data_IF_264747179725
#
_entry.id   IF_264747179725
#
_cell.length_a   1.000
_cell.length_b   1.000
_cell.length_c   1.000
_cell.angle_alpha   90.00
_cell.angle_beta   90.00
_cell.angle_gamma   90.00
#
_symmetry.space_group_name_H-M   'P 1'
#
loop_
_entity.id
_entity.type
_entity.pdbx_description
1 polymer ?
#
# COMPACT_ATOMS: atom_id res chain seq x y z
N UNK A 1 10.23 -22.42 -23.90
CA UNK A 1 9.06 -22.96 -22.92
C UNK A 1 8.42 -24.33 -24.00
N UNK A 2 8.40 -24.13 -25.35
CA UNK A 2 7.42 -25.22 -26.48
C UNK A 2 8.54 -26.05 -26.78
N UNK A 3 9.77 -26.22 -27.00
CA UNK A 3 10.75 -27.20 -26.93
C UNK A 3 10.76 -28.39 -25.80
N UNK A 4 10.10 -28.31 -24.65
CA UNK A 4 10.39 -28.84 -23.17
C UNK A 4 8.79 -30.06 -23.19
N UNK A 5 7.59 -29.09 -23.72
CA UNK A 5 6.21 -29.46 -23.65
C UNK A 5 5.54 -30.61 -24.65
N UNK A 6 5.44 -32.51 -24.22
CA UNK A 6 4.73 -33.30 -24.96
C UNK A 6 2.92 -32.75 -25.09
N UNK A 7 2.36 -33.79 -26.16
CA UNK A 7 1.55 -33.80 -26.40
C UNK A 7 0.47 -34.25 -25.42
N UNK A 8 -0.08 -32.79 -24.48
CA UNK A 8 -0.93 -33.21 -23.32
C UNK A 8 -0.55 -31.83 -22.58
N UNK A 9 0.71 -30.99 -22.97
CA UNK A 9 0.40 -30.04 -21.75
C UNK A 9 1.77 -30.24 -20.59
N UNK A 10 2.05 -31.63 -20.44
CA UNK A 10 2.83 -31.81 -19.00
C UNK A 10 3.80 -32.57 -19.66
N UNK A 11 5.13 -31.66 -18.81
CA UNK A 11 6.82 -31.99 -18.78
C UNK A 11 6.76 -33.14 -18.86
N UNK A 12 7.62 -34.15 -19.65
CA UNK A 12 7.88 -35.55 -19.36
C UNK A 12 9.10 -35.13 -18.24
N UNK A 13 9.25 -36.51 -17.66
CA UNK A 13 10.49 -36.22 -16.49
C UNK A 13 11.94 -36.29 -16.73
N UNK A 14 12.09 -36.67 -18.54
CA UNK A 14 13.10 -36.82 -18.84
C UNK A 14 13.12 -34.98 -19.19
N UNK A 15 12.08 -34.19 -19.74
CA UNK A 15 12.25 -32.77 -20.15
C UNK A 15 12.49 -32.23 -18.30
N UNK A 16 12.13 -32.77 -17.54
CA UNK A 16 12.10 -32.01 -16.46
C UNK A 16 13.92 -31.94 -15.48
N UNK A 17 14.34 -33.27 -16.06
CA UNK A 17 15.70 -32.97 -15.95
C UNK A 17 16.99 -32.19 -16.86
N UNK A 18 16.26 -31.79 -18.15
CA UNK A 18 16.72 -31.10 -18.87
C UNK A 18 16.57 -29.43 -18.84
N UNK A 19 15.69 -29.18 -18.17
CA UNK A 19 15.33 -28.00 -17.76
C UNK A 19 15.45 -27.28 -16.57
N UNK A 20 15.73 -28.34 -15.71
CA UNK A 20 16.78 -28.63 -13.77
C UNK A 20 18.11 -28.53 -14.33
N UNK A 21 18.78 -28.84 -15.44
CA UNK A 21 19.96 -28.55 -15.58
C UNK A 21 20.81 -27.36 -16.14
N UNK A 22 19.85 -26.50 -17.45
CA UNK A 22 19.40 -25.15 -17.88
C UNK A 22 19.01 -24.27 -17.11
N UNK A 23 18.38 -24.23 -16.11
CA UNK A 23 18.13 -23.45 -15.01
C UNK A 23 19.10 -23.36 -14.22
N UNK A 24 20.03 -24.30 -13.94
CA UNK A 24 20.88 -24.80 -12.50
C UNK A 24 22.26 -23.76 -13.09
N UNK A 25 22.62 -23.52 -14.65
CA UNK A 25 23.63 -23.02 -14.78
C UNK A 25 23.23 -21.81 -14.92
N UNK A 26 22.56 -20.94 -14.66
CA UNK A 26 21.94 -19.51 -14.98
C UNK A 26 21.37 -18.52 -14.04
N UNK A 27 21.16 -19.83 -12.90
CA UNK A 27 20.16 -19.23 -11.81
C UNK A 27 20.76 -19.21 -10.32
N UNK A 28 21.03 -18.05 -9.82
CA UNK A 28 21.59 -18.38 -8.46
C UNK A 28 20.10 -18.15 -7.27
N UNK A 29 20.07 -19.26 -6.84
CA UNK A 29 18.66 -19.40 -6.34
C UNK A 29 18.90 -19.13 -4.62
N UNK A 30 18.46 -17.70 -4.27
CA UNK A 30 18.67 -18.07 -2.47
C UNK A 30 16.89 -18.08 -2.05
N UNK A 31 16.25 -19.22 -2.17
CA UNK A 31 15.53 -19.60 -1.54
C UNK A 31 15.22 -19.28 -0.19
N UNK A 32 14.39 -19.12 0.87
CA UNK A 32 14.64 -18.69 2.38
C UNK A 32 14.07 -20.20 2.57
N UNK A 33 13.85 -20.91 2.19
CA UNK A 33 13.69 -22.56 2.54
C UNK A 33 15.19 -22.90 3.18
N UNK A 34 16.16 -22.63 1.90
CA UNK A 34 17.32 -23.32 2.44
C UNK A 34 18.26 -22.31 3.60
N UNK A 35 17.81 -21.20 4.37
CA UNK A 35 18.68 -20.50 5.10
C UNK A 35 18.01 -20.78 6.48
N UNK A 36 17.02 -21.52 7.07
CA UNK A 36 16.76 -21.36 8.23
C UNK A 36 16.23 -20.17 9.14
N UNK A 37 15.68 -19.28 8.30
CA UNK A 37 15.49 -17.97 8.68
C UNK A 37 13.62 -17.97 9.07
N UNK A 38 14.00 -18.18 10.67
CA UNK A 38 12.46 -17.97 10.95
C UNK A 38 12.27 -16.29 11.44
N UNK A 39 11.31 -16.04 10.43
CA UNK A 39 10.50 -15.11 10.99
C UNK A 39 9.50 -14.91 11.57
N UNK A 40 9.70 -13.65 13.05
CA UNK A 40 9.00 -13.70 13.79
C UNK A 40 7.03 -13.97 12.99
N UNK A 41 6.42 -13.60 14.20
CA UNK A 41 4.24 -13.98 13.23
C UNK A 41 4.43 -12.10 13.15
N UNK A 42 3.98 -12.20 12.04
CA UNK A 42 2.76 -10.76 11.92
C UNK A 42 1.09 -11.01 11.74
N UNK A 43 0.89 -9.90 12.17
CA UNK A 43 -0.61 -9.66 13.15
C UNK A 43 -1.20 -8.35 11.65
N UNK A 44 -1.57 -8.10 10.68
CA UNK A 44 -2.34 -7.11 10.22
C UNK A 44 -3.69 -7.24 10.97
N UNK A 45 -3.97 -5.91 10.72
CA UNK A 45 -5.53 -5.29 11.31
C UNK A 45 -5.80 -4.48 10.33
N UNK A 46 -7.27 -3.95 9.51
CA UNK A 46 -7.55 -2.96 8.82
C UNK A 46 -8.90 -2.41 9.90
N UNK A 47 -8.23 -0.97 10.55
CA UNK A 47 -9.71 -0.28 11.21
C UNK A 47 -10.21 0.57 9.98
N UNK A 48 -11.37 0.29 9.88
CA UNK A 48 -12.51 1.11 9.23
C UNK A 48 -12.63 2.19 10.23
N UNK A 49 -12.68 3.78 9.73
CA UNK A 49 -12.64 5.14 10.22
C UNK A 49 -13.89 5.55 9.03
N UNK A 50 -14.68 5.91 9.74
CA UNK A 50 -16.03 6.69 9.32
C UNK A 50 -15.85 8.13 9.20
N UNK A 51 -15.87 9.03 7.93
CA UNK A 51 -15.16 10.11 7.62
C UNK A 51 -15.96 11.16 8.71
N UNK A 52 -15.64 11.96 9.04
CA UNK A 52 -16.26 13.39 9.54
C UNK A 52 -17.10 13.90 8.12
N UNK A 53 -18.00 15.26 8.19
CA UNK A 53 -18.71 15.66 7.83
C UNK A 53 -17.77 16.12 6.14
N UNK A 54 -16.63 17.04 6.65
CA UNK A 54 -15.91 17.74 5.74
C UNK A 54 -15.00 17.20 4.89
N UNK A 55 -14.39 15.85 5.50
CA UNK A 55 -13.81 14.86 4.63
C UNK A 55 -15.09 13.67 3.89
N UNK A 56 -16.08 13.32 4.43
CA UNK A 56 -17.06 12.75 3.76
C UNK A 56 -17.34 13.38 2.36
N UNK A 57 -17.34 14.94 2.38
CA UNK A 57 -18.15 16.11 1.58
C UNK A 57 -17.11 16.27 0.33
N UNK A 58 -15.74 16.63 1.32
CA UNK A 58 -14.77 16.55 0.03
C UNK A 58 -14.17 15.33 -0.34
N UNK A 59 -14.33 14.38 -0.55
CA UNK A 59 -14.17 13.25 -0.78
C UNK A 59 -15.25 12.49 -1.93
N UNK A 60 -16.54 12.84 -1.50
CA UNK A 60 -17.42 12.26 -2.48
C UNK A 60 -17.55 13.85 -3.71
N UNK A 61 -17.28 14.97 -3.49
CA UNK A 61 -16.93 16.01 -4.53
C UNK A 61 -15.71 15.41 -5.32
N UNK A 62 -14.76 15.15 -5.22
CA UNK A 62 -13.53 14.30 -5.89
C UNK A 62 -13.74 13.28 -6.40
N UNK A 63 -14.86 12.31 -6.15
CA UNK A 63 -15.64 11.40 -6.73
C UNK A 63 -16.28 11.88 -7.73
N UNK A 64 -17.19 12.57 -6.92
CA UNK A 64 -18.09 13.34 -8.74
C UNK A 64 -17.55 14.22 -9.45
N UNK A 65 -16.06 14.49 -9.17
CA UNK A 65 -15.37 15.08 -10.48
C UNK A 65 -14.74 14.21 -11.23
N UNK A 66 -14.23 13.01 -10.43
CA UNK A 66 -13.78 12.05 -10.79
C UNK A 66 -14.42 11.53 -11.90
N UNK A 67 -15.82 11.01 -11.64
CA UNK A 67 -16.83 10.53 -13.10
C UNK A 67 -17.34 11.08 -13.38
N UNK A 68 -17.63 12.21 -13.31
CA UNK A 68 -18.45 13.55 -14.20
C UNK A 68 -17.52 14.24 -15.40
N UNK A 69 -15.95 13.88 -15.20
CA UNK A 69 -15.04 14.94 -15.29
C UNK A 69 -13.89 13.89 -16.39
N UNK A 70 -14.21 12.97 -15.75
CA UNK A 70 -12.91 11.99 -16.45
C UNK A 70 -13.97 11.28 -17.73
N UNK A 71 -13.42 11.49 -18.89
CA UNK A 71 -13.17 10.39 -19.69
C UNK A 71 -11.79 10.49 -20.33
N UNK A 72 -10.94 11.08 -20.53
CA UNK A 72 -9.65 11.02 -20.99
C UNK A 72 -9.01 11.77 -20.33
N UNK A 73 -7.06 11.51 -20.39
CA UNK A 73 -6.20 13.11 -20.96
C UNK A 73 -5.31 13.37 -19.29
N UNK A 74 -4.63 14.30 -18.99
CA UNK A 74 -4.25 15.15 -18.20
C UNK A 74 -4.96 15.08 -16.65
N UNK A 75 -6.08 15.04 -16.68
CA UNK A 75 -7.08 15.45 -15.65
C UNK A 75 -7.37 14.04 -14.35
N UNK A 76 -7.34 12.69 -15.24
CA UNK A 76 -7.13 11.78 -14.49
C UNK A 76 -6.03 11.15 -13.27
N UNK A 77 -5.19 11.59 -13.70
CA UNK A 77 -3.85 11.19 -12.80
C UNK A 77 -3.88 12.51 -11.44
N UNK A 78 -4.26 13.73 -11.85
CA UNK A 78 -4.73 14.92 -10.78
C UNK A 78 -5.60 14.13 -10.07
N UNK A 79 -6.84 13.70 -10.69
CA UNK A 79 -8.32 13.24 -9.72
C UNK A 79 -7.42 11.82 -8.65
N UNK A 80 -6.91 11.03 -9.29
CA UNK A 80 -6.06 9.92 -8.54
C UNK A 80 -5.18 10.81 -7.67
N UNK A 81 -4.62 11.35 -7.55
CA UNK A 81 -3.71 12.20 -6.69
C UNK A 81 -4.27 12.68 -5.69
N UNK A 82 -5.42 13.57 -5.89
CA UNK A 82 -6.10 14.42 -5.09
C UNK A 82 -7.22 13.14 -4.05
N UNK A 83 -7.72 12.07 -4.56
CA UNK A 83 -8.26 11.01 -3.54
C UNK A 83 -7.60 9.92 -3.29
N UNK A 84 -6.12 10.20 -3.47
CA UNK A 84 -5.47 9.21 -2.23
C UNK A 84 -5.05 10.59 -1.12
N UNK A 85 -4.75 11.71 -1.40
CA UNK A 85 -4.49 12.88 -0.38
C UNK A 85 -5.37 12.73 0.09
N UNK A 86 -6.95 12.89 -0.18
CA UNK A 86 -8.11 12.67 0.68
C UNK A 86 -8.38 11.53 1.49
N UNK A 87 -8.20 10.49 0.76
CA UNK A 87 -8.18 9.46 1.72
C UNK A 87 -7.10 9.24 2.80
N UNK A 88 -6.25 10.07 3.02
CA UNK A 88 -5.31 10.32 3.62
C UNK A 88 -5.77 11.16 4.74
N UNK A 89 -6.02 12.92 4.48
CA UNK A 89 -6.14 13.88 5.53
C UNK A 89 -6.76 14.97 4.45
N UNK A 90 -7.75 15.59 5.01
CA UNK A 90 -8.25 17.33 4.12
C UNK A 90 -7.14 18.28 4.43
N UNK A 91 -5.63 17.31 4.86
CA UNK A 91 -4.23 18.67 5.20
C UNK A 91 -3.58 17.86 4.40
N UNK A 92 -3.85 16.87 3.48
CA UNK A 92 -2.84 16.68 2.33
C UNK A 92 -3.32 16.79 1.40
N UNK A 93 -4.52 17.10 0.49
CA UNK A 93 -5.26 18.00 -0.34
C UNK A 93 -4.98 19.08 -0.85
N UNK A 94 -4.93 19.59 -0.07
CA UNK A 94 -5.00 21.68 0.15
C UNK A 94 -4.16 22.05 -0.97
N UNK A 95 -2.70 21.39 -0.33
CA UNK A 95 -1.68 22.71 -1.05
C UNK A 95 -1.93 21.64 -2.93
N UNK A 96 -2.31 20.82 -3.56
CA UNK A 96 -2.52 20.50 -4.73
C UNK A 96 -3.69 21.36 -4.97
N UNK A 97 -4.75 21.07 -4.24
CA UNK A 97 -6.08 21.85 -4.62
C UNK A 97 -5.57 23.22 -5.02
N UNK A 98 -5.07 23.82 -4.08
CA UNK A 98 -4.49 25.42 -4.09
C UNK A 98 -4.12 25.89 -6.15
N UNK A 99 -2.95 24.66 -5.83
CA UNK A 99 -2.31 25.31 -7.04
C UNK A 99 -3.17 24.31 -8.75
N UNK A 100 -4.09 23.75 -8.34
CA UNK A 100 -4.88 22.49 -9.71
C UNK A 100 -5.85 24.18 -9.53
N UNK A 101 -6.58 24.42 -8.70
CA UNK A 101 -7.44 25.71 -8.87
C UNK A 101 -7.06 27.39 -9.46
N UNK A 102 -5.85 27.38 -8.90
CA UNK A 102 -5.03 28.52 -10.12
C UNK A 102 -4.75 28.18 -11.32
N UNK A 103 -4.30 26.90 -11.50
CA UNK A 103 -3.95 26.25 -13.47
C UNK A 103 -5.08 26.74 -14.00
N UNK A 104 -4.90 28.06 -14.74
CA UNK A 104 -5.99 28.31 -16.01
C UNK A 104 -5.73 27.42 -16.86
N UNK A 105 -4.88 26.49 -17.74
CA UNK A 105 -5.20 25.50 -18.23
C UNK A 105 -5.79 24.27 -18.21
N UNK A 106 -6.68 24.16 -16.86
CA UNK A 106 -7.36 23.26 -16.76
C UNK A 106 -8.84 24.13 -17.20
N UNK A 107 -9.91 22.82 -17.81
CA UNK A 107 -11.49 23.06 -17.63
C UNK A 107 -11.81 24.04 -17.17
N UNK A 108 -12.64 25.04 -17.05
CA UNK A 108 -13.47 25.98 -15.73
C UNK A 108 -14.34 24.89 -15.14
N UNK A 109 -14.92 24.00 -15.48
CA UNK A 109 -15.45 22.70 -15.07
C UNK A 109 -14.78 21.95 -13.37
N UNK A 110 -13.47 21.82 -14.31
CA UNK A 110 -12.97 20.91 -13.33
C UNK A 110 -12.66 21.65 -12.06
N UNK A 111 -12.15 22.98 -12.71
CA UNK A 111 -11.27 24.10 -11.43
C UNK A 111 -12.50 24.80 -10.61
N UNK A 112 -14.10 24.85 -10.67
CA UNK A 112 -14.74 24.97 -10.02
C UNK A 112 -15.18 23.72 -9.34
N UNK A 113 -15.08 22.71 -10.14
CA UNK A 113 -15.73 21.39 -9.38
C UNK A 113 -13.88 20.93 -7.81
N UNK A 114 -12.71 21.55 -8.39
CA UNK A 114 -11.68 21.71 -7.41
C UNK A 114 -12.06 22.78 -6.61
N UNK A 115 -12.25 23.67 -6.85
CA UNK A 115 -12.80 25.13 -5.57
C UNK A 115 -13.39 24.51 -4.95
N UNK A 116 -14.61 23.67 -5.18
CA UNK A 116 -15.59 23.21 -3.81
C UNK A 116 -15.29 22.15 -3.14
N UNK A 117 -14.21 21.49 -3.39
CA UNK A 117 -13.59 20.51 -3.01
C UNK A 117 -12.36 21.33 -1.76
N UNK A 118 -11.95 22.03 -2.50
CA UNK A 118 -10.96 23.10 -1.66
C UNK A 118 -11.61 24.04 -0.10
N UNK A 119 -12.92 24.31 -0.40
CA UNK A 119 -13.60 25.14 0.55
C UNK A 119 -13.89 23.70 1.86
N UNK A 120 -14.13 22.37 1.54
CA UNK A 120 -14.29 21.47 2.18
C UNK A 120 -13.13 21.09 2.91
N UNK A 121 -11.92 21.41 1.90
CA UNK A 121 -10.89 20.91 3.05
C UNK A 121 -10.46 21.92 3.77
N UNK A 122 -10.30 23.10 3.41
CA UNK A 122 -10.02 24.28 4.25
C UNK A 122 -11.47 24.50 5.57
N UNK A 123 -12.21 23.82 5.36
CA UNK A 123 -13.18 24.13 7.06
C UNK A 123 -13.04 22.47 7.53
N UNK A 124 -12.14 21.83 7.22
CA UNK A 124 -11.67 20.91 8.09
C UNK A 124 -10.54 21.09 9.35
N UNK A 125 -11.28 20.80 10.88
CA UNK A 125 -10.50 21.51 11.83
C UNK A 125 -9.72 19.96 12.18
N UNK A 126 -9.73 18.68 11.84
CA UNK A 126 -9.66 17.60 12.00
C UNK A 126 -9.18 16.60 11.29
N UNK A 127 -8.77 15.61 11.41
CA UNK A 127 -9.31 14.26 10.26
C UNK A 127 -9.57 12.71 11.73
N UNK A 128 -10.61 12.04 11.25
CA UNK A 128 -11.07 11.13 11.50
C UNK A 128 -9.98 9.76 12.20
N UNK A 129 -9.21 9.67 11.02
CA UNK A 129 -7.71 8.77 11.11
C UNK A 129 -7.02 9.09 12.35
N UNK A 130 -6.81 10.53 11.64
CA UNK A 130 -5.97 10.95 13.10
C UNK A 130 -6.54 11.27 14.58
N UNK A 131 -7.70 10.86 15.35
CA UNK A 131 -8.75 10.45 16.65
C UNK A 131 -8.44 8.86 16.38
N UNK A 132 -8.73 8.13 15.38
CA UNK A 132 -8.21 7.01 15.82
C UNK A 132 -7.19 6.67 15.88
N UNK A 133 -5.83 7.13 15.31
CA UNK A 133 -4.33 6.98 15.07
C UNK A 133 -3.81 6.81 17.38
N UNK A 134 -4.73 8.13 17.57
CA UNK A 134 -4.76 9.02 19.03
C UNK A 134 -5.06 7.51 19.68
N UNK A 135 -6.22 7.18 19.64
CA UNK A 135 -6.76 6.01 20.70
C UNK A 135 -5.96 4.86 20.47
N UNK A 136 -5.35 4.73 19.03
CA UNK A 136 -4.64 3.25 19.58
C UNK A 136 -3.39 3.65 19.55
N UNK A 137 -3.13 4.78 20.14
CA UNK A 137 -1.60 4.68 20.47
C UNK A 137 -1.63 5.08 22.16
N UNK A 138 -2.91 5.81 22.76
CA UNK A 138 -3.09 5.62 23.60
C UNK A 138 -2.87 4.49 24.73
N UNK A 139 -2.12 3.87 25.74
CA UNK A 139 -1.77 2.60 26.40
C UNK A 139 -0.84 1.35 24.93
N UNK A 140 -0.30 2.42 24.44
CA UNK A 140 0.64 1.80 24.00
C UNK A 140 2.05 1.69 24.06
N UNK A 141 2.59 0.45 24.72
CA UNK A 141 3.95 0.04 24.94
C UNK A 141 5.16 0.21 23.77
N UNK A 142 5.74 1.02 23.87
CA UNK A 142 7.07 1.36 22.81
C UNK A 142 7.10 1.69 21.28
N UNK A 143 8.25 1.45 20.98
CA UNK A 143 7.40 2.95 19.12
C UNK A 143 6.99 2.21 18.63
N UNK A 144 6.46 2.80 18.18
CA UNK A 144 5.93 2.71 16.73
C UNK A 144 5.77 3.49 15.78
N UNK A 145 5.75 3.02 14.52
CA UNK A 145 6.03 3.85 13.17
C UNK A 145 4.84 4.04 12.51
N UNK A 146 4.37 5.59 12.22
CA UNK A 146 3.44 5.88 11.68
C UNK A 146 3.83 6.14 10.40
N UNK A 147 3.19 5.25 9.17
CA UNK A 147 3.88 5.70 7.46
C UNK A 147 2.60 6.56 6.94
N UNK A 148 2.81 8.10 6.80
CA UNK A 148 1.85 8.31 5.61
C UNK A 148 2.72 9.26 4.33
N UNK A 149 2.13 8.89 3.38
CA UNK A 149 2.63 9.24 2.08
C UNK A 149 3.12 10.75 1.76
N UNK A 150 1.82 11.61 2.55
CA UNK A 150 1.71 12.80 2.21
C UNK A 150 2.51 13.44 3.59
N UNK A 151 3.44 15.02 2.89
CA UNK A 151 3.86 15.97 3.83
C UNK A 151 2.63 16.78 4.44
N UNK A 152 1.26 17.13 3.92
CA UNK A 152 0.62 18.07 4.55
C UNK A 152 -0.23 16.70 5.61
N UNK A 153 -0.32 15.85 5.50
CA UNK A 153 -0.94 14.80 6.27
C UNK A 153 0.02 14.73 7.87
N UNK A 154 1.62 14.51 7.20
CA UNK A 154 2.82 14.37 8.13
C UNK A 154 2.36 15.48 9.04
N UNK A 155 2.35 16.56 8.82
CA UNK A 155 2.54 17.71 9.40
C UNK A 155 1.60 18.24 10.28
N UNK A 156 0.40 17.82 9.75
CA UNK A 156 -0.88 17.68 10.75
C UNK A 156 -0.60 17.14 12.15
N UNK A 157 -0.16 15.83 11.60
CA UNK A 157 0.16 14.33 12.64
C UNK A 157 1.17 15.00 13.17
N UNK A 158 1.80 15.61 13.38
CA UNK A 158 3.10 16.36 14.48
C UNK A 158 2.32 17.15 15.05
N UNK A 159 1.99 18.16 14.85
CA UNK A 159 1.38 18.83 15.40
C UNK A 159 -0.25 18.36 16.54
N UNK A 160 -0.90 17.20 15.96
CA UNK A 160 -1.74 16.11 16.50
C UNK A 160 -1.18 15.67 17.62
N UNK A 161 0.17 15.20 17.41
CA UNK A 161 0.47 14.32 18.53
C UNK A 161 1.17 15.51 19.62
N UNK A 162 1.63 16.36 19.37
CA UNK A 162 2.12 17.45 20.23
C UNK A 162 1.34 17.70 20.87
N UNK A 163 0.14 18.02 20.79
CA UNK A 163 -0.97 18.75 21.35
C UNK A 163 -1.70 17.69 22.11
N UNK A 164 -1.24 16.00 21.71
CA UNK A 164 -1.77 15.76 22.70
C UNK A 164 -0.79 14.98 23.68
N UNK A 165 0.28 15.50 23.38
CA UNK A 165 1.55 15.34 24.31
C UNK A 165 2.08 14.07 24.29
N UNK A 166 2.22 13.57 22.98
CA UNK A 166 2.46 12.16 22.69
C UNK A 166 3.82 12.42 21.94
N UNK A 167 5.14 11.92 22.43
CA UNK A 167 6.58 12.29 22.01
C UNK A 167 6.93 11.50 20.50
N UNK A 168 7.21 12.27 19.65
CA UNK A 168 7.22 11.88 18.82
C UNK A 168 8.27 11.98 17.96
N UNK A 169 8.67 11.86 16.94
CA UNK A 169 9.92 12.32 16.45
C UNK A 169 9.56 11.97 14.61
N UNK A 170 10.35 12.77 13.74
CA UNK A 170 10.23 12.67 12.10
C UNK A 170 11.15 12.09 11.90
N UNK A 171 10.62 11.14 10.23
CA UNK A 171 11.70 10.92 9.60
C UNK A 171 10.97 10.84 7.79
N UNK A 172 11.21 12.59 7.63
CA UNK A 172 10.80 12.70 6.41
C UNK A 172 11.71 13.44 5.38
N UNK A 173 10.90 13.84 4.18
CA UNK A 173 12.15 14.88 3.13
C UNK A 173 12.77 15.78 3.52
N UNK A 174 12.44 16.58 4.91
CA UNK A 174 12.87 17.66 5.42
C UNK A 174 14.10 17.46 6.36
N UNK A 175 14.01 16.23 7.10
CA UNK A 175 15.15 15.47 7.54
C UNK A 175 16.59 15.29 7.03
N UNK A 176 17.47 15.81 7.29
CA UNK A 176 18.74 15.77 6.38
C UNK A 176 19.16 14.04 6.52
N UNK A 177 19.84 13.71 5.74
CA UNK A 177 20.57 12.07 5.50
C UNK A 177 21.31 12.05 6.76
N UNK A 178 22.16 12.56 7.51
CA UNK A 178 22.93 12.91 8.49
C UNK A 178 22.33 12.59 9.72
N UNK A 179 21.21 13.47 9.64
CA UNK A 179 19.92 13.48 11.22
C UNK A 179 19.09 12.72 11.54
N UNK A 180 19.16 11.59 10.23
CA UNK A 180 17.71 10.29 10.36
C UNK A 180 18.39 9.40 11.39
N UNK A 181 19.57 9.10 11.38
CA UNK A 181 20.35 8.02 12.86
C UNK A 181 19.77 8.59 13.82
N UNK A 182 20.07 9.94 13.90
CA UNK A 182 20.06 10.46 15.54
C UNK A 182 18.24 10.12 15.97
N UNK A 183 17.25 10.64 14.90
CA UNK A 183 16.01 10.53 15.11
C UNK A 183 15.60 8.96 15.17
N UNK A 184 15.76 7.81 14.50
CA UNK A 184 15.66 6.38 14.94
C UNK A 184 16.36 6.61 16.32
N UNK A 185 17.16 6.89 16.89
CA UNK A 185 17.91 6.56 18.25
C UNK A 185 17.17 6.92 18.96
N UNK A 186 16.95 8.22 19.07
CA UNK A 186 15.77 9.03 19.67
C UNK A 186 14.68 8.62 20.40
N UNK A 187 13.90 7.97 18.85
CA UNK A 187 12.49 7.39 18.90
C UNK A 187 12.81 6.18 19.81
N UNK A 188 13.90 5.35 19.23
CA UNK A 188 13.94 3.78 20.19
C UNK A 188 14.14 3.99 21.45
N UNK A 189 14.66 5.25 22.19
CA UNK A 189 15.65 5.09 23.23
C UNK A 189 13.91 5.33 24.13
N UNK A 190 13.25 6.55 23.40
CA UNK A 190 12.44 7.57 24.18
C UNK A 190 10.94 6.47 23.87
N UNK A 191 10.97 5.56 23.12
CA UNK A 191 9.49 4.84 23.15
C UNK A 191 8.44 5.52 22.09
N UNK A 192 9.01 6.90 21.75
CA UNK A 192 7.97 7.68 21.01
C UNK A 192 7.57 7.16 19.39
N UNK A 193 6.97 7.66 18.88
CA UNK A 193 6.37 7.68 17.56
C UNK A 193 6.88 7.98 16.68
N UNK A 194 7.66 7.25 15.90
CA UNK A 194 8.38 7.71 14.56
C UNK A 194 7.26 7.96 13.22
N UNK A 195 7.12 9.13 12.89
CA UNK A 195 6.32 10.04 11.98
C UNK A 195 7.19 9.61 10.57
N UNK A 196 6.96 8.69 9.29
CA UNK A 196 7.39 8.68 8.20
C UNK A 196 6.82 8.43 6.98
N UNK A 197 7.76 9.18 6.06
CA UNK A 197 7.19 8.97 4.39
C UNK A 197 8.02 8.32 3.71
N UNK A 198 7.67 7.43 2.95
CA UNK A 198 8.33 6.55 1.88
C UNK A 198 9.70 6.84 1.39
N UNK A 199 9.98 8.14 1.10
CA UNK A 199 10.87 8.57 0.88
C UNK A 199 12.20 9.10 2.09
N UNK A 200 11.52 9.31 2.90
CA UNK A 200 12.15 9.76 4.28
C UNK A 200 12.74 8.30 4.97
N UNK A 201 12.26 7.02 4.71
CA UNK A 201 12.62 5.84 5.42
C UNK A 201 13.69 4.92 4.44
N UNK A 202 13.67 5.21 3.15
CA UNK A 202 14.07 4.70 2.01
C UNK A 202 15.56 4.11 2.74
N UNK A 203 15.79 2.72 2.41
CA UNK A 203 17.18 2.46 3.01
C UNK A 203 17.71 2.30 4.01
N UNK A 204 16.50 2.45 5.15
CA UNK A 204 16.53 2.75 6.56
C UNK A 204 16.09 1.24 7.23
N UNK A 205 16.86 0.63 8.56
CA UNK A 205 16.17 -0.58 8.80
C UNK A 205 15.89 0.01 10.42
N UNK A 206 14.22 -0.46 10.27
CA UNK A 206 13.72 -0.20 11.53
C UNK A 206 13.36 -0.98 12.66
N UNK A 207 13.80 -2.15 12.59
CA UNK A 207 13.42 -3.44 13.21
C UNK A 207 13.68 -3.24 14.68
N UNK A 208 14.24 -1.92 15.31
CA UNK A 208 14.51 -1.29 16.52
C UNK A 208 12.27 -0.98 16.89
N UNK A 209 11.67 -1.33 15.93
CA UNK A 209 10.00 -1.52 16.14
C UNK A 209 9.35 -2.39 15.93
N UNK A 210 8.45 -2.66 16.14
CA UNK A 210 7.52 -3.81 16.24
C UNK A 210 6.35 -3.74 15.87
N UNK A 211 5.47 -2.24 15.90
CA UNK A 211 4.38 -1.78 15.69
C UNK A 211 4.63 -0.88 14.40
N UNK A 212 3.43 -1.00 13.16
CA UNK A 212 3.59 0.12 12.14
C UNK A 212 1.98 -0.24 12.06
N UNK A 213 1.79 1.26 11.38
CA UNK A 213 0.50 1.75 11.24
C UNK A 213 0.85 2.45 10.24
N UNK A 214 -0.16 2.17 9.24
CA UNK A 214 -0.61 3.07 7.60
C UNK A 214 -1.32 3.69 8.08
N UNK A 215 -0.99 5.09 8.11
CA UNK A 215 -2.28 6.02 7.58
C UNK A 215 -2.53 6.06 6.76
N UNK A 216 -2.04 6.34 5.30
CA UNK A 216 -2.61 6.14 4.35
C UNK A 216 -2.12 5.29 3.66
N UNK A 217 -2.70 4.25 2.70
CA UNK A 217 -2.69 3.18 1.86
C UNK A 217 -1.93 3.63 0.42
N UNK A 218 -0.95 3.20 -0.22
CA UNK A 218 -0.27 2.71 -1.25
C UNK A 218 -1.54 2.12 -1.76
N UNK A 219 -1.74 3.07 -2.72
CA UNK A 219 -2.75 2.06 -4.07
C UNK A 219 -2.48 0.72 -4.47
N UNK A 220 -0.65 0.78 -4.39
CA UNK A 220 0.10 0.18 -5.26
C UNK A 220 0.18 -1.20 -3.79
N UNK A 221 -0.16 -2.46 -3.58
CA UNK A 221 0.07 -3.49 -2.80
C UNK A 221 1.45 -3.63 -2.39
N UNK A 222 2.15 -3.56 -3.52
CA UNK A 222 3.98 -3.60 -2.96
C UNK A 222 4.71 -2.44 -2.09
N UNK A 223 3.66 -1.43 -2.23
CA UNK A 223 4.53 -0.44 -1.23
C UNK A 223 4.04 -0.95 0.19
N UNK A 224 3.06 -1.11 0.00
CA UNK A 224 2.65 -1.33 1.75
C UNK A 224 3.43 -2.12 1.93
N UNK A 225 3.62 -3.57 1.25
CA UNK A 225 4.73 -4.95 2.00
C UNK A 225 6.11 -4.19 1.91
N UNK A 226 6.38 -2.87 1.21
CA UNK A 226 7.86 -2.53 1.03
C UNK A 226 8.21 -1.92 2.56
N UNK A 227 6.89 -1.41 2.98
CA UNK A 227 6.87 -0.70 4.07
C UNK A 227 6.94 -1.81 5.56
N UNK A 228 5.94 -2.71 5.33
CA UNK A 228 6.68 -3.50 6.39
C UNK A 228 7.53 -4.75 6.35
N UNK A 229 7.86 -4.57 5.18
CA UNK A 229 9.57 -5.66 5.29
C UNK A 229 10.97 -4.58 5.49
N UNK A 230 10.60 -2.76 6.18
CA UNK A 230 11.80 -2.58 6.92
C UNK A 230 11.46 -2.68 8.55
N UNK A 231 10.81 -3.37 8.79
CA UNK A 231 10.98 -3.98 10.35
C UNK A 231 10.65 -5.38 10.14
N UNK A 232 10.03 -6.20 9.37
CA UNK A 232 9.52 -7.80 9.10
C UNK A 232 10.59 -8.08 8.72
N UNK A 233 11.85 -8.56 8.63
CA UNK A 233 12.90 -8.65 8.44
C UNK A 233 13.78 -9.25 8.87
N UNK A 234 15.17 -10.29 8.76
CA UNK A 234 16.39 -11.22 9.49
C UNK A 234 16.13 -9.82 10.89
N UNK A 235 16.25 -10.75 11.61
CA UNK A 235 16.78 -9.45 12.78
C UNK A 235 15.80 -9.00 13.84
N UNK A 236 14.38 -9.53 13.20
CA UNK A 236 13.52 -8.90 13.88
C UNK A 236 12.73 -9.90 14.94
N UNK A 237 12.90 -9.63 16.16
CA UNK A 237 12.20 -11.10 17.12
C UNK A 237 10.98 -10.82 17.59
N UNK A 238 9.89 -9.80 17.88
CA UNK A 238 9.14 -9.21 18.24
C UNK A 238 7.98 -9.86 17.21
N UNK A 239 7.06 -10.53 17.53
CA UNK A 239 5.72 -10.26 16.73
C UNK A 239 5.30 -9.22 15.90
N UNK A 240 5.13 -9.12 15.02
CA UNK A 240 5.13 -7.02 13.95
C UNK A 240 3.19 -7.32 13.91
N UNK A 241 2.97 -5.71 14.26
CA UNK A 241 1.89 -5.77 14.39
C UNK A 241 1.52 -4.29 13.44
N UNK A 242 0.78 -4.32 12.54
CA UNK A 242 0.40 -3.80 11.19
C UNK A 242 -0.87 -3.17 11.23
N UNK A 243 -1.30 -1.91 11.41
CA UNK A 243 -2.53 -1.36 11.77
C UNK A 243 -2.86 -0.59 10.18
N UNK A 244 -4.03 -0.97 8.97
CA UNK A 244 -3.76 -0.30 8.38
C UNK A 244 -5.64 0.87 8.75
N UNK A 245 -5.13 2.34 8.90
CA UNK A 245 -6.28 3.20 9.09
C UNK A 245 -6.81 3.00 7.17
N UNK A 246 -8.26 2.96 7.46
CA UNK A 246 -8.57 3.11 6.39
C UNK A 246 -10.00 4.04 5.74
N UNK A 247 -9.88 4.77 5.13
CA UNK A 247 -11.88 5.81 5.30
C UNK A 247 -12.58 5.06 4.73
N UNK A 248 -13.56 4.55 5.11
CA UNK A 248 -14.78 4.44 4.95
C UNK A 248 -16.05 4.89 3.16
N UNK A 249 -16.15 4.10 2.72
CA UNK A 249 -16.04 4.70 1.21
C UNK A 249 -15.43 4.86 -0.03
N UNK A 250 -13.87 4.83 0.76
CA UNK A 250 -12.51 5.23 -0.07
C UNK A 250 -12.78 4.20 -0.70
N UNK A 251 -11.77 4.34 -1.97
CA UNK A 251 -10.96 3.61 -2.99
C UNK A 251 -10.20 2.91 -1.94
N UNK A 252 -9.52 3.43 -0.75
CA UNK A 252 -8.32 2.33 -0.24
C UNK A 252 -9.16 0.79 0.03
N UNK A 253 -10.44 1.18 0.96
CA UNK A 253 -11.29 0.72 1.43
C UNK A 253 -11.47 -0.57 0.12
N UNK A 254 -12.16 -0.51 -0.78
CA UNK A 254 -11.90 -1.37 -1.84
C UNK A 254 -10.79 -2.49 -2.54
N UNK A 255 -9.63 -1.30 -2.74
CA UNK A 255 -8.53 -1.66 -2.75
C UNK A 255 -8.64 -2.84 -1.66
N UNK A 256 -8.42 -2.54 -0.12
CA UNK A 256 -8.30 -3.63 0.89
C UNK A 256 -8.89 -4.99 0.46
N UNK A 257 -10.11 -4.35 0.27
CA UNK A 257 -11.41 -5.78 0.67
C UNK A 257 -10.73 -6.66 -0.46
N UNK A 258 -10.45 -6.51 -1.90
CA UNK A 258 -9.97 -7.13 -2.86
C UNK A 258 -9.31 -7.70 -2.74
N UNK A 259 -7.86 -7.50 -1.53
CA UNK A 259 -6.63 -7.90 -1.81
C UNK A 259 -6.65 -8.88 -1.01
N UNK A 260 -8.02 -8.14 0.81
CA UNK A 260 -7.82 -9.57 1.22
C UNK A 260 -8.07 -10.51 1.17
N UNK A 261 -9.54 -10.23 0.65
CA UNK A 261 -10.61 -11.44 -0.03
C UNK A 261 -9.50 -12.11 -1.01
N UNK A 262 -8.73 -12.10 -2.00
CA UNK A 262 -8.21 -12.68 -2.93
C UNK A 262 -7.01 -13.48 -2.76
N UNK A 263 -6.31 -12.52 -2.02
CA UNK A 263 -4.88 -12.81 -2.26
C UNK A 263 -4.20 -13.00 -0.46
N UNK A 264 -4.77 -13.37 0.31
CA UNK A 264 -4.45 -12.85 1.33
C UNK A 264 -3.33 -11.96 1.77
N UNK A 265 -3.47 -10.27 1.26
CA UNK A 265 -1.82 -10.01 0.95
C UNK A 265 -1.21 -9.40 2.64
N UNK A 266 -1.66 -9.70 3.84
CA UNK A 266 -0.99 -10.08 4.94
C UNK A 266 -0.35 -10.89 5.77
N UNK A 267 -0.29 -12.33 4.70
CA UNK A 267 -0.26 -13.28 4.94
C UNK A 267 1.22 -13.75 3.83
N UNK A 268 1.54 -13.22 2.64
CA UNK A 268 2.40 -12.22 1.68
C UNK A 268 3.39 -11.93 2.01
N UNK A 269 4.97 -12.91 1.60
CA UNK A 269 5.69 -11.76 1.57
C UNK A 269 6.54 -11.29 0.13
N UNK A 270 7.22 -9.76 0.33
CA UNK A 270 7.45 -9.25 -0.80
C UNK A 270 7.34 -9.74 -2.26
N UNK A 271 8.27 -10.85 -2.07
CA UNK A 271 8.39 -11.55 -3.89
C UNK A 271 6.94 -12.25 -3.92
N UNK A 272 5.84 -13.18 -2.90
CA UNK A 272 5.20 -13.26 -3.48
C UNK A 272 3.71 -12.61 -4.07
N UNK A 273 3.52 -11.18 -3.42
CA UNK A 273 3.09 -10.13 -4.15
C UNK A 273 2.91 -9.58 -5.18
N UNK A 274 4.38 -9.47 -5.72
CA UNK A 274 4.81 -9.20 -7.13
C UNK A 274 4.74 -10.37 -7.98
N UNK A 275 4.80 -11.40 -7.84
CA UNK A 275 4.63 -12.52 -8.55
C UNK A 275 3.26 -12.73 -9.18
N UNK A 276 2.27 -12.57 -8.38
CA UNK A 276 0.67 -12.39 -8.14
C UNK A 276 0.11 -11.57 -8.90
N UNK A 277 0.76 -10.26 -8.65
CA UNK A 277 0.40 -9.20 -9.28
C UNK A 277 0.91 -8.86 -10.70
N UNK A 278 2.11 -9.99 -10.85
CA UNK A 278 2.84 -10.10 -12.50
C UNK A 278 2.13 -11.18 -13.61
N UNK A 279 1.16 -11.61 -12.87
CA UNK A 279 0.12 -12.37 -13.13
C UNK A 279 -1.40 -11.62 -14.37
N UNK A 280 -1.52 -10.46 -13.58
CA UNK A 280 -2.65 -9.78 -13.79
C UNK A 280 -2.09 -9.11 -15.32
N UNK A 281 -2.48 -9.70 -16.38
CA UNK A 281 -2.65 -9.54 -17.80
C UNK A 281 -2.62 -8.41 -18.12
N UNK A 282 -2.00 -7.46 -19.17
CA UNK A 282 -2.63 -6.57 -19.86
C UNK A 282 -1.96 -5.04 -19.98
N UNK A 283 -0.73 -5.11 -19.93
CA UNK A 283 0.33 -4.01 -19.12
C UNK A 283 0.44 -3.19 -18.09
N UNK A 284 -1.13 -3.01 -17.91
CA UNK A 284 -1.59 -2.10 -16.99
C UNK A 284 -1.00 -2.13 -15.54
N UNK A 285 -0.90 -1.48 -14.58
CA UNK A 285 -0.64 -1.51 -13.08
C UNK A 285 -2.17 -1.76 -12.12
N UNK A 286 -1.88 -2.79 -11.28
CA UNK A 286 -2.96 -2.81 -10.29
C UNK A 286 -4.24 -1.29 -9.69
N UNK A 287 -2.81 -0.66 -9.62
CA UNK A 287 -3.67 1.00 -9.17
C UNK A 287 -4.82 0.98 -10.14
N UNK A 288 -4.10 1.26 -11.52
CA UNK A 288 -5.17 1.61 -13.03
C UNK A 288 -6.46 0.92 -12.90
N UNK A 289 -6.28 0.01 -12.98
CA UNK A 289 -7.67 -1.46 -13.07
C UNK A 289 -8.66 -1.07 -11.70
N UNK A 290 -8.23 -0.83 -10.52
CA UNK A 290 -9.02 -0.39 -9.63
C UNK A 290 -9.49 1.00 -10.09
N UNK A 291 -8.88 2.10 -10.61
CA UNK A 291 -9.35 3.20 -10.59
C UNK A 291 -10.46 3.20 -11.91
N UNK A 292 -9.76 2.66 -12.69
CA UNK A 292 -11.30 2.29 -13.40
C UNK A 292 -12.52 2.07 -13.22
N UNK A 293 -12.46 0.43 -12.40
CA UNK A 293 -13.66 -0.21 -11.73
C UNK A 293 -14.59 1.28 -11.12
N UNK A 294 -13.73 2.03 -10.08
CA UNK A 294 -14.14 3.07 -8.98
C UNK A 294 -14.48 4.25 -9.60
N UNK A 295 -14.11 4.62 -11.39
CA UNK A 295 -14.31 5.68 -12.21
C UNK A 295 -15.73 5.49 -12.93
N UNK A 296 -16.38 4.12 -12.72
CA UNK A 296 -17.78 3.86 -13.58
C UNK A 296 -18.93 4.78 -13.01
N UNK A 297 -19.53 5.29 -13.56
CA UNK A 297 -20.75 6.19 -13.31
C UNK A 297 -21.75 5.09 -12.94
N UNK A 298 -22.10 4.02 -13.30
CA UNK A 298 -23.49 3.36 -12.76
C UNK A 298 -23.02 2.18 -12.02
N UNK A 299 -24.06 1.68 -10.85
CA UNK A 299 -23.44 1.47 -9.58
C UNK A 299 -23.22 -0.42 -10.60
N UNK A 300 -24.31 -0.88 -11.50
CA UNK A 300 -24.30 -1.95 -12.03
C UNK A 300 -22.86 -2.53 -12.89
N UNK A 301 -21.85 -1.44 -13.70
CA UNK A 301 -21.20 -1.24 -14.31
C UNK A 301 -19.58 -1.74 -13.08
N UNK A 302 -19.80 -0.45 -12.02
CA UNK A 302 -18.83 -0.61 -11.10
C UNK A 302 -18.89 -2.27 -10.42
N UNK A 303 -20.02 -2.49 -9.82
CA UNK A 303 -19.99 -3.99 -9.72
C UNK A 303 -19.65 -4.73 -10.06
N UNK A 304 -19.83 -4.91 -11.74
CA UNK A 304 -18.95 -5.91 -12.53
C UNK A 304 -17.98 -5.83 -12.67
N UNK A 305 -17.35 -4.29 -12.80
CA UNK A 305 -15.82 -4.41 -13.05
C UNK A 305 -14.84 -4.85 -11.72
N UNK A 306 -15.36 -4.54 -10.59
CA UNK A 306 -14.30 -4.45 -9.42
C UNK A 306 -14.98 -6.51 -9.29
N UNK A 307 -16.07 -6.54 -9.91
CA UNK A 307 -16.01 -8.63 -9.59
C UNK A 307 -14.97 -8.91 -10.77
N UNK A 308 -14.88 -8.54 -12.01
CA UNK A 308 -13.59 -9.03 -13.12
C UNK A 308 -12.38 -8.67 -12.52
N UNK A 309 -11.95 -7.81 -11.41
CA UNK A 309 -10.73 -7.83 -10.97
C UNK A 309 -10.82 -8.75 -10.02
N UNK A 310 -11.74 -9.08 -8.92
CA UNK A 310 -11.30 -9.93 -8.51
C UNK A 310 -11.05 -11.49 -8.98
N UNK A 311 -12.09 -11.69 -9.64
CA UNK A 311 -11.96 -13.12 -10.69
C UNK A 311 -10.70 -13.24 -11.15
N UNK A 312 -9.78 -11.96 -11.71
CA UNK A 312 -8.58 -11.89 -12.46
C UNK A 312 -7.53 -12.36 -11.29
N UNK A 313 -7.77 -11.74 -10.33
CA UNK A 313 -6.58 -11.78 -8.71
C UNK A 313 -6.50 -13.67 -8.65
N UNK A 314 -7.86 -13.54 -8.07
CA UNK A 314 -7.95 -15.27 -7.82
C UNK A 314 -7.22 -15.97 -8.79
N UNK A 315 -7.52 -16.06 -10.49
CA UNK A 315 -6.62 -16.95 -11.16
C UNK A 315 -5.16 -16.52 -11.11
N UNK A 316 -5.11 -15.18 -11.17
CA UNK A 316 -3.63 -15.11 -10.94
C UNK A 316 -2.68 -15.44 -9.39
N UNK A 317 -3.31 -15.74 -8.59
CA UNK A 317 -3.25 -16.45 -6.98
C UNK A 317 -3.09 -18.36 -7.16
N UNK A 318 -3.69 -18.54 -8.03
CA UNK A 318 -3.95 -19.71 -8.53
C UNK A 318 -2.49 -20.09 -9.49
N UNK A 319 -2.50 -19.28 -10.59
CA UNK A 319 -1.27 -19.79 -11.67
C UNK A 319 0.16 -19.14 -10.64
N UNK A 320 0.24 -18.52 -9.69
CA UNK A 320 1.41 -18.74 -8.94
C UNK A 320 1.39 -19.57 -7.70
N UNK A 321 0.49 -20.42 -7.52
CA UNK A 321 0.53 -21.60 -6.48
C UNK A 321 0.74 -22.60 -7.64
N UNK A 322 0.48 -23.10 -8.68
CA UNK A 322 0.56 -24.25 -9.67
C UNK A 322 2.12 -23.90 -9.75
N UNK A 323 2.87 -22.61 -10.26
CA UNK A 323 4.32 -22.44 -10.77
C UNK A 323 4.95 -22.76 -9.01
N UNK A 324 4.58 -22.50 -7.88
CA UNK A 324 5.10 -22.32 -6.89
C UNK A 324 5.43 -24.25 -6.49
N UNK A 325 4.32 -24.83 -6.45
CA UNK A 325 4.20 -26.36 -6.65
C UNK A 325 4.86 -27.05 -7.59
N UNK A 326 4.87 -26.32 -8.73
CA UNK A 326 5.70 -26.77 -9.83
C UNK A 326 7.12 -27.04 -9.18
N UNK A 327 7.85 -25.84 -9.24
CA UNK A 327 8.65 -25.45 -8.59
C UNK A 327 9.47 -26.69 -7.23
N UNK A 328 8.56 -26.08 -6.23
CA UNK A 328 8.91 -26.87 -5.16
C UNK A 328 8.68 -28.71 -5.57
N UNK A 329 8.12 -29.50 -6.71
CA UNK A 329 7.96 -30.71 -7.22
C UNK A 329 9.46 -30.96 -8.04
N UNK A 330 9.61 -29.89 -8.78
CA UNK A 330 11.07 -29.51 -9.16
C UNK A 330 12.15 -30.20 -8.44
N UNK A 331 12.22 -29.31 -7.76
CA UNK A 331 13.14 -29.27 -6.69
C UNK A 331 13.79 -29.87 -5.22
N UNK A 332 13.04 -31.18 -5.22
CA UNK A 332 12.32 -31.86 -4.15
C UNK A 332 13.62 -33.00 -4.10
N UNK A 333 14.53 -33.66 -5.39
CA UNK A 333 15.54 -34.19 -4.96
C UNK A 333 17.10 -33.79 -4.55
N UNK A 334 16.80 -32.20 -4.94
CA UNK A 334 18.05 -31.28 -4.10
C UNK A 334 17.98 -31.61 -2.49
N UNK A 335 16.90 -31.26 -2.39
CA UNK A 335 17.27 -31.31 -1.12
C UNK A 335 17.13 -31.90 0.13
N UNK A 336 17.31 -33.30 -0.12
CA UNK A 336 17.98 -34.71 0.69
C UNK A 336 16.71 -34.56 2.20
N UNK A 337 15.50 -34.60 1.57
CA UNK A 337 14.73 -34.96 2.92
C UNK A 337 13.39 -35.78 2.09
#
# INVERSE_FOLDING_TARGET
MRRFTGTGGQLSEAARGELRALLGELMVRNTRALSGVHLPPRFARTQLVEPGPEEQALYEQLVTALRSLATAGRVRPLLSLLLQEAGSSPFAVRGTLARLTADATLPPAIRTALAAAADFAARATGSEKSRALLRTLDGADGPTIVFTRFRGTLAFLAEALARAGVPHERLDGDVPPAARAAAIERCHASGAVLLSTDVGSEGLNLQFCHRLVNFDLPWNPMRIEQRIGRLHRIGQEQPVEVLNLCLAGSIEERILQILDERINLFELVVGEVEMILGYLDGGREFPELVLDAFAERDEPARTRSFARLSDALAAARQRYRTVKAFDEGLFRSELGV
#
